data_IF_179986211766
#
_entry.id   IF_179986211766
#
_cell.length_a   1.000
_cell.length_b   1.000
_cell.length_c   1.000
_cell.angle_alpha   90.00
_cell.angle_beta   90.00
_cell.angle_gamma   90.00
#
_symmetry.space_group_name_H-M   'P 1'
#
loop_
_entity.id
_entity.type
_entity.pdbx_description
1 polymer ?
#
# COMPACT_ATOMS: atom_id res chain seq x y z
N UNK A 1 -28.05 -24.90 35.99
CA UNK A 1 -27.71 -24.01 34.80
C UNK A 1 -28.00 -25.66 33.86
N UNK A 2 -29.02 -25.76 33.16
CA UNK A 2 -29.33 -25.26 32.10
C UNK A 2 -28.70 -25.68 31.01
N UNK A 3 -29.02 -26.97 30.48
CA UNK A 3 -29.71 -27.43 29.13
C UNK A 3 -29.38 -26.71 27.96
N UNK A 4 -29.17 -27.00 26.66
CA UNK A 4 -30.01 -27.98 26.30
C UNK A 4 -29.46 -28.51 24.52
N UNK A 5 -29.22 -30.06 24.30
CA UNK A 5 -29.09 -30.42 23.46
C UNK A 5 -30.24 -30.41 22.43
N UNK A 6 -30.18 -29.56 21.35
CA UNK A 6 -31.20 -29.57 20.33
C UNK A 6 -30.70 -29.35 18.78
N UNK A 7 -30.49 -29.72 18.07
CA UNK A 7 -30.34 -29.90 16.54
C UNK A 7 -31.80 -30.09 15.80
N UNK A 8 -32.01 -29.21 15.46
CA UNK A 8 -33.43 -28.84 14.62
C UNK A 8 -33.70 -27.85 14.44
N UNK A 9 -33.80 -27.56 12.84
CA UNK A 9 -34.76 -28.34 12.45
C UNK A 9 -34.31 -27.19 10.51
N UNK A 10 -35.02 -28.23 9.57
CA UNK A 10 -35.94 -27.65 8.64
C UNK A 10 -35.31 -26.78 7.82
N UNK A 11 -35.11 -26.38 6.62
CA UNK A 11 -35.96 -26.26 5.54
C UNK A 11 -35.51 -26.60 3.58
N UNK A 12 -36.47 -26.93 3.21
CA UNK A 12 -36.31 -27.30 1.06
C UNK A 12 -36.21 -25.89 0.83
N UNK A 13 -35.79 -25.48 0.17
CA UNK A 13 -36.38 -24.56 -1.35
C UNK A 13 -35.65 -24.53 -2.69
N UNK A 14 -36.78 -25.34 -3.27
CA UNK A 14 -35.86 -25.16 -4.33
C UNK A 14 -36.84 -24.19 -5.26
N UNK A 15 -35.80 -23.66 -5.76
CA UNK A 15 -36.71 -22.56 -7.31
C UNK A 15 -36.25 -23.15 -8.59
N UNK A 16 -36.91 -23.60 -9.42
CA UNK A 16 -37.11 -24.02 -10.92
C UNK A 16 -36.64 -22.31 -11.08
N UNK A 17 -36.36 -22.09 -11.91
CA UNK A 17 -36.52 -20.74 -13.11
C UNK A 17 -35.35 -21.23 -13.95
N UNK A 18 -36.87 -21.08 -15.32
CA UNK A 18 -36.90 -21.74 -16.73
C UNK A 18 -35.64 -21.40 -17.63
N UNK A 19 -36.03 -21.99 -19.09
CA UNK A 19 -34.62 -21.26 -19.80
C UNK A 19 -35.46 -19.95 -20.64
N UNK A 20 -34.45 -19.19 -20.82
CA UNK A 20 -34.87 -17.90 -22.14
C UNK A 20 -33.20 -18.49 -23.17
N UNK A 21 -33.62 -18.47 -24.10
CA UNK A 21 -32.29 -18.54 -25.42
C UNK A 21 -32.43 -17.69 -25.55
N UNK A 22 -30.73 -17.42 -25.95
CA UNK A 22 -30.70 -16.21 -26.98
C UNK A 22 -29.31 -16.80 -27.52
N UNK A 23 -29.58 -17.26 -29.00
CA UNK A 23 -29.07 -16.77 -30.01
C UNK A 23 -27.22 -17.04 -30.22
N UNK A 24 -27.01 -18.72 -30.82
CA UNK A 24 -25.42 -18.86 -31.79
C UNK A 24 -25.21 -17.38 -32.36
N UNK A 25 -23.96 -17.16 -32.12
CA UNK A 25 -23.62 -17.07 -33.74
C UNK A 25 -22.60 -17.93 -34.31
N UNK A 26 -23.47 -18.31 -35.52
CA UNK A 26 -22.90 -18.78 -36.81
C UNK A 26 -21.31 -18.47 -36.94
N UNK A 27 -20.50 -19.45 -36.55
CA UNK A 27 -19.09 -19.20 -37.85
C UNK A 27 -18.90 -20.53 -37.88
N UNK A 28 -18.96 -20.65 -39.08
CA UNK A 28 -18.21 -21.32 -40.48
C UNK A 28 -17.22 -21.33 -40.38
N UNK A 29 -16.27 -21.64 -39.47
CA UNK A 29 -14.96 -21.40 -40.01
C UNK A 29 -14.06 -22.92 -39.50
N UNK A 30 -13.49 -23.71 -40.47
CA UNK A 30 -13.21 -24.65 -40.86
C UNK A 30 -11.15 -24.00 -40.74
N UNK A 31 -11.01 -24.49 -40.01
CA UNK A 31 -9.37 -24.38 -39.34
C UNK A 31 -8.95 -24.91 -38.07
N UNK A 32 -7.52 -25.29 -37.76
CA UNK A 32 -7.17 -25.94 -36.34
C UNK A 32 -6.31 -24.41 -36.10
N UNK A 33 -7.54 -23.75 -35.62
CA UNK A 33 -7.26 -22.38 -34.58
C UNK A 33 -7.29 -22.55 -33.61
N UNK A 34 -5.88 -23.66 -33.08
CA UNK A 34 -5.13 -23.69 -31.70
C UNK A 34 -5.76 -22.63 -30.85
N UNK A 35 -6.61 -23.14 -29.68
CA UNK A 35 -6.80 -22.68 -28.45
C UNK A 35 -6.14 -21.38 -28.01
N UNK A 36 -6.61 -20.24 -28.63
CA UNK A 36 -6.31 -18.94 -27.70
C UNK A 36 -6.35 -19.23 -26.21
N UNK A 37 -5.71 -20.16 -25.57
CA UNK A 37 -5.52 -19.71 -23.98
C UNK A 37 -5.61 -18.40 -23.91
N UNK A 38 -6.90 -17.46 -23.58
CA UNK A 38 -6.39 -16.96 -22.63
C UNK A 38 -5.77 -17.09 -21.22
N UNK A 39 -4.05 -16.98 -21.69
CA UNK A 39 -3.95 -16.92 -20.75
C UNK A 39 -3.95 -14.83 -19.75
N UNK A 40 -4.36 -15.11 -19.12
CA UNK A 40 -4.42 -14.11 -17.83
C UNK A 40 -3.30 -13.49 -18.65
N UNK A 41 -3.35 -12.25 -18.50
CA UNK A 41 -2.83 -10.66 -18.26
C UNK A 41 -2.69 -10.81 -16.71
N UNK A 42 -2.45 -11.96 -15.76
CA UNK A 42 -1.89 -11.72 -14.86
C UNK A 42 -0.35 -10.85 -15.04
N UNK A 43 -0.12 -9.63 -14.75
CA UNK A 43 0.62 -8.88 -15.30
C UNK A 43 1.86 -9.70 -14.28
N UNK A 44 3.46 -10.34 -14.64
CA UNK A 44 3.95 -10.75 -13.89
C UNK A 44 4.61 -9.70 -12.56
N UNK A 45 3.41 -9.62 -11.75
CA UNK A 45 4.17 -9.24 -10.22
C UNK A 45 4.98 -10.43 -10.27
N UNK A 46 6.13 -9.87 -10.07
CA UNK A 46 7.67 -10.48 -9.96
C UNK A 46 7.56 -11.24 -8.43
N UNK A 47 7.06 -12.69 -8.51
CA UNK A 47 7.14 -13.58 -7.05
C UNK A 47 8.26 -13.43 -6.64
N UNK A 48 7.87 -12.49 -5.66
CA UNK A 48 9.03 -13.11 -4.74
C UNK A 48 9.45 -14.49 -4.22
N UNK A 49 10.68 -14.66 -4.29
CA UNK A 49 10.31 -16.46 -4.62
C UNK A 49 11.22 -16.64 -3.01
N UNK A 50 12.23 -15.86 -2.84
CA UNK A 50 13.02 -15.96 -1.31
C UNK A 50 13.48 -15.08 -0.54
N UNK A 51 13.87 -15.00 0.63
CA UNK A 51 13.77 -14.03 1.81
C UNK A 51 14.82 -13.06 1.39
N UNK A 52 15.98 -13.55 0.10
CA UNK A 52 16.37 -11.92 0.08
C UNK A 52 15.87 -10.63 -1.16
N UNK A 53 15.23 -11.49 -1.44
CA UNK A 53 13.89 -11.02 -2.91
C UNK A 53 12.79 -9.81 -2.23
N UNK A 54 12.69 -10.46 -0.72
CA UNK A 54 11.79 -10.31 0.08
C UNK A 54 12.52 -8.89 0.83
N UNK A 55 13.40 -9.30 1.55
CA UNK A 55 13.67 -7.96 2.00
C UNK A 55 14.17 -6.54 1.18
N UNK A 56 14.45 -7.19 -0.09
CA UNK A 56 14.87 -6.04 -1.42
C UNK A 56 13.31 -5.45 -1.35
N UNK A 57 12.22 -5.87 -1.62
CA UNK A 57 10.86 -5.59 -1.99
C UNK A 57 10.71 -4.56 -0.49
N UNK A 58 10.50 -4.84 0.70
CA UNK A 58 10.31 -4.51 1.96
C UNK A 58 11.34 -3.53 1.82
N UNK A 59 12.83 -3.36 1.65
CA UNK A 59 13.48 -1.88 1.74
C UNK A 59 12.99 -1.22 0.58
N UNK A 60 12.33 -1.39 -0.47
CA UNK A 60 11.96 -0.53 -1.69
C UNK A 60 10.50 -0.25 -1.13
N UNK A 61 9.59 -0.35 -0.68
CA UNK A 61 8.71 -0.62 0.10
C UNK A 61 8.85 0.88 1.29
N UNK A 62 9.93 0.73 1.83
CA UNK A 62 10.16 1.79 2.88
C UNK A 62 10.76 2.58 2.73
N UNK A 63 11.53 2.86 1.53
CA UNK A 63 12.03 3.84 0.41
C UNK A 63 10.70 4.45 0.15
N UNK A 64 9.77 4.00 -0.46
CA UNK A 64 8.86 5.08 -1.14
C UNK A 64 7.67 5.48 0.38
N UNK A 65 7.42 4.91 1.32
CA UNK A 65 7.16 5.62 2.42
C UNK A 65 7.73 6.88 2.59
N UNK A 66 8.91 6.74 2.71
CA UNK A 66 9.88 8.28 2.69
C UNK A 66 9.56 9.27 2.00
N UNK A 67 8.71 9.16 0.70
CA UNK A 67 8.64 10.04 -0.35
C UNK A 67 7.17 10.14 -0.12
N UNK A 68 6.24 9.35 0.60
CA UNK A 68 4.93 9.62 0.93
C UNK A 68 4.85 10.70 1.77
N UNK A 69 5.65 10.32 3.04
CA UNK A 69 5.97 11.15 4.10
C UNK A 69 6.02 12.35 4.08
N UNK A 70 7.12 12.56 3.25
CA UNK A 70 7.73 14.14 2.33
C UNK A 70 6.10 14.39 1.61
N UNK A 71 5.31 14.00 0.74
CA UNK A 71 4.16 14.53 0.33
C UNK A 71 3.40 14.84 1.47
N UNK A 72 2.86 13.88 2.32
CA UNK A 72 2.20 14.75 3.14
C UNK A 72 2.30 15.55 4.00
N UNK A 73 3.56 15.64 4.27
CA UNK A 73 4.39 17.15 4.94
C UNK A 73 4.37 18.76 4.60
N UNK A 74 4.63 18.52 3.06
CA UNK A 74 5.28 19.64 2.27
C UNK A 74 3.67 20.70 2.06
N UNK A 75 2.64 19.99 2.98
CA UNK A 75 1.33 21.40 3.08
C UNK A 75 1.69 22.35 3.77
N UNK A 76 2.34 21.52 5.30
CA UNK A 76 2.22 22.29 6.40
C UNK A 76 3.81 23.14 6.47
N UNK A 77 4.11 23.67 5.55
CA UNK A 77 5.02 24.25 5.61
C UNK A 77 6.45 24.45 6.20
N UNK A 78 6.53 23.25 6.86
CA UNK A 78 7.51 22.97 7.59
C UNK A 78 9.23 23.07 7.26
N UNK A 79 9.85 23.67 7.58
CA UNK A 79 11.43 24.31 7.16
C UNK A 79 12.41 22.85 8.17
N UNK A 80 13.37 22.39 7.32
CA UNK A 80 14.54 21.45 8.47
C UNK A 80 14.46 19.80 7.56
N UNK A 81 15.29 19.40 7.92
CA UNK A 81 15.13 17.85 7.80
C UNK A 81 15.10 17.09 8.94
N UNK A 82 14.42 16.24 9.05
CA UNK A 82 13.47 15.51 10.20
C UNK A 82 13.74 14.13 10.18
N UNK A 83 13.79 13.47 10.89
CA UNK A 83 14.84 11.56 11.13
C UNK A 83 13.58 11.14 12.13
N UNK A 84 12.50 11.06 11.91
CA UNK A 84 11.64 9.96 12.60
C UNK A 84 12.03 8.15 12.33
N UNK A 85 12.01 7.69 13.19
CA UNK A 85 12.57 6.22 13.50
C UNK A 85 11.21 5.52 14.02
N UNK A 86 10.48 4.66 13.40
CA UNK A 86 9.48 3.88 13.70
C UNK A 86 10.36 2.52 13.76
N UNK A 87 9.39 1.92 14.53
CA UNK A 87 9.33 0.53 14.57
C UNK A 87 7.61 -0.73 14.49
N UNK A 88 7.79 -0.99 13.82
CA UNK A 88 6.34 -1.99 13.85
C UNK A 88 6.35 -3.88 13.42
N UNK A 89 5.71 -4.57 13.76
CA UNK A 89 5.64 -5.84 13.36
C UNK A 89 5.11 -6.05 11.99
N UNK A 90 5.51 -6.85 11.22
CA UNK A 90 5.15 -7.34 10.16
C UNK A 90 5.10 -8.95 10.06
N UNK A 91 3.87 -9.31 9.99
CA UNK A 91 3.00 -10.56 10.41
C UNK A 91 3.59 -11.21 9.00
N UNK A 92 2.99 -12.58 8.44
CA UNK A 92 3.29 -13.75 7.57
C UNK A 92 2.72 -13.00 6.45
N UNK A 93 1.55 -12.97 6.69
CA UNK A 93 0.68 -12.27 5.54
C UNK A 93 0.90 -10.97 5.07
N UNK A 94 1.78 -10.49 5.34
CA UNK A 94 2.33 -8.78 4.90
C UNK A 94 1.57 -7.71 5.49
N UNK A 95 0.82 -8.01 6.82
CA UNK A 95 0.02 -7.12 7.29
C UNK A 95 0.85 -6.88 8.40
N UNK A 96 0.55 -4.87 8.91
CA UNK A 96 1.50 -4.36 9.89
C UNK A 96 0.62 -4.61 11.31
N UNK A 97 1.82 -4.88 12.20
CA UNK A 97 0.70 -3.85 13.85
C UNK A 97 1.75 -3.61 14.28
N UNK A 98 1.67 -3.22 15.65
CA UNK A 98 2.56 -2.48 16.81
C UNK A 98 3.19 -1.75 15.89
N UNK A 99 2.39 -0.26 15.52
CA UNK A 99 3.95 0.64 15.16
C UNK A 99 3.90 1.55 16.08
N UNK A 100 4.97 2.02 16.62
CA UNK A 100 5.54 2.77 17.37
C UNK A 100 6.90 3.71 17.28
N UNK A 101 6.48 4.85 17.86
CA UNK A 101 7.94 5.60 17.50
C UNK A 101 8.96 5.49 18.34
N UNK A 102 10.14 5.10 17.64
CA UNK A 102 11.34 4.74 18.32
C UNK A 102 12.52 6.06 19.18
N UNK A 103 12.34 6.89 17.67
CA UNK A 103 13.13 8.09 18.10
C UNK A 103 12.13 8.90 17.42
N UNK A 104 11.92 10.59 18.03
CA UNK A 104 10.94 11.86 17.36
C UNK A 104 11.87 12.29 16.41
N UNK A 105 11.50 13.11 15.61
CA UNK A 105 12.06 14.24 14.79
C UNK A 105 12.14 15.36 15.27
N UNK A 106 11.69 15.54 16.85
CA UNK A 106 11.49 16.91 17.39
C UNK A 106 10.15 17.71 16.03
N UNK A 107 8.85 17.12 15.78
CA UNK A 107 7.86 17.84 15.48
C UNK A 107 6.96 16.47 15.68
N UNK A 108 5.98 16.55 16.56
CA UNK A 108 4.61 16.02 16.66
C UNK A 108 4.06 15.69 15.39
N UNK A 109 3.85 16.49 14.41
CA UNK A 109 3.30 16.30 12.89
C UNK A 109 3.79 15.66 12.31
N UNK A 110 5.62 15.56 11.65
CA UNK A 110 6.33 14.63 11.34
C UNK A 110 6.03 13.29 11.89
N UNK A 111 6.32 13.06 12.81
CA UNK A 111 6.02 12.12 14.18
C UNK A 111 4.55 11.00 13.89
N UNK A 112 3.69 12.00 14.12
CA UNK A 112 2.13 11.91 13.42
C UNK A 112 2.05 11.21 12.09
N UNK A 113 2.48 11.81 11.10
CA UNK A 113 2.47 11.18 9.99
C UNK A 113 3.39 9.94 9.90
N UNK A 114 4.48 9.87 10.28
CA UNK A 114 5.37 9.08 10.08
C UNK A 114 4.79 7.64 10.37
N UNK A 115 3.63 7.56 12.14
CA UNK A 115 3.00 6.29 12.63
C UNK A 115 2.29 5.82 11.50
N UNK A 116 1.47 7.17 10.52
CA UNK A 116 0.33 6.38 9.79
C UNK A 116 1.05 5.91 8.20
N UNK A 117 2.34 6.21 7.77
CA UNK A 117 2.75 5.62 6.57
C UNK A 117 2.90 3.92 6.25
N UNK A 118 3.06 2.85 7.57
CA UNK A 118 3.15 2.09 7.26
C UNK A 118 1.76 1.29 7.01
N UNK A 119 0.89 2.13 7.60
CA UNK A 119 -0.34 1.33 7.36
C UNK A 119 -1.29 2.07 6.35
N UNK A 120 -0.80 3.18 5.79
CA UNK A 120 -1.37 4.26 4.34
C UNK A 120 -0.74 3.46 2.90
N UNK A 121 0.07 2.78 3.31
CA UNK A 121 1.06 2.22 1.88
C UNK A 121 0.47 1.38 1.21
N UNK A 122 1.40 0.41 0.04
CA UNK A 122 1.05 -0.48 -0.57
C UNK A 122 1.26 -1.81 0.66
N UNK A 123 0.44 -2.56 0.75
CA UNK A 123 0.62 -4.01 1.66
C UNK A 123 2.36 -4.54 1.53
N UNK A 124 2.99 -4.47 2.74
CA UNK A 124 4.39 -5.18 2.13
C UNK A 124 4.27 -6.72 1.88
N UNK A 125 5.28 -7.54 1.21
CA UNK A 125 4.75 -8.72 0.29
C UNK A 125 4.61 -9.51 1.80
N UNK A 126 4.05 -11.03 1.78
CA UNK A 126 4.04 -12.06 3.10
C UNK A 126 5.27 -12.70 2.45
N UNK A 127 5.56 -13.60 3.09
CA UNK A 127 7.20 -13.86 3.43
C UNK A 127 6.83 -15.33 2.69
N UNK A 128 8.21 -15.32 2.24
CA UNK A 128 8.69 -16.58 1.22
C UNK A 128 8.53 -18.38 2.03
N UNK A 129 8.33 -19.13 1.28
CA UNK A 129 8.32 -20.62 1.92
C UNK A 129 9.63 -20.58 3.23
N UNK A 130 10.74 -20.36 2.04
CA UNK A 130 12.18 -20.35 2.92
C UNK A 130 12.48 -19.55 4.32
N UNK A 131 11.08 -18.78 4.51
CA UNK A 131 11.23 -17.59 5.82
C UNK A 131 10.26 -18.67 7.03
N UNK A 132 11.06 -18.56 8.46
CA UNK A 132 10.04 -19.14 9.56
C UNK A 132 8.72 -17.88 9.65
N UNK A 133 7.50 -18.65 9.66
CA UNK A 133 6.61 -17.84 9.33
C UNK A 133 5.16 -18.03 10.63
N UNK A 134 6.33 -18.50 11.61
CA UNK A 134 5.29 -18.74 12.79
C UNK A 134 5.11 -17.38 13.99
N UNK A 135 6.15 -16.59 13.41
CA UNK A 135 6.36 -15.43 14.32
C UNK A 135 6.06 -13.70 13.65
N UNK A 136 5.64 -12.86 13.86
CA UNK A 136 5.54 -11.37 13.21
C UNK A 136 7.13 -11.00 13.43
N UNK A 137 7.87 -10.07 12.47
CA UNK A 137 9.18 -9.71 12.10
C UNK A 137 9.12 -8.42 12.96
N UNK A 138 9.82 -8.14 13.70
CA UNK A 138 10.43 -6.44 13.90
C UNK A 138 11.32 -5.88 13.50
N UNK A 139 10.70 -4.88 11.94
CA UNK A 139 11.28 -4.12 11.51
C UNK A 139 11.63 -2.52 12.09
N UNK A 140 12.84 -1.94 11.78
CA UNK A 140 13.34 -0.36 12.52
C UNK A 140 13.10 0.02 11.05
N UNK A 141 12.42 1.09 10.71
CA UNK A 141 12.38 2.38 9.80
C UNK A 141 13.19 3.37 10.36
N UNK A 142 14.53 3.96 9.69
CA UNK A 142 14.55 5.07 9.98
C UNK A 142 14.24 5.83 8.77
N UNK A 143 13.86 6.89 8.72
CA UNK A 143 13.39 7.80 7.86
C UNK A 143 13.98 9.67 7.90
N UNK A 144 14.06 9.35 6.66
CA UNK A 144 14.59 11.36 6.61
C UNK A 144 14.06 11.96 5.82
N UNK A 145 13.64 12.67 5.81
CA UNK A 145 12.73 13.85 4.87
C UNK A 145 12.90 15.49 5.46
N UNK A 146 13.26 15.65 4.13
CA UNK A 146 13.72 17.28 3.56
C UNK A 146 12.63 17.83 3.34
N UNK A 147 11.85 19.20 4.22
CA UNK A 147 11.18 19.57 3.71
C UNK A 147 11.59 21.55 3.64
N UNK A 148 11.64 22.16 2.64
CA UNK A 148 11.84 23.58 2.64
C UNK A 148 10.17 24.42 2.62
N UNK A 149 10.78 24.87 3.47
CA UNK A 149 8.94 26.58 2.79
C UNK A 149 9.10 26.91 1.69
N UNK A 150 7.90 26.76 1.00
CA UNK A 150 8.08 27.49 0.07
C UNK A 150 8.05 28.68 0.00
N UNK A 151 8.86 29.44 -0.89
CA UNK A 151 9.51 30.67 -0.73
C UNK A 151 8.00 31.63 -1.50
N UNK A 152 7.15 32.34 -0.15
CA UNK A 152 6.78 33.41 -0.43
C UNK A 152 7.43 34.08 -1.48
N UNK A 153 6.83 34.29 -3.09
CA UNK A 153 7.39 35.12 -3.94
C UNK A 153 6.40 36.28 -3.85
N UNK A 154 6.84 37.10 -2.86
CA UNK A 154 6.64 38.77 -2.86
C UNK A 154 6.91 39.49 -4.54
N UNK A 155 5.90 39.43 -5.16
CA UNK A 155 5.94 40.22 -6.30
C UNK A 155 6.67 41.30 -6.07
N UNK A 156 8.06 41.32 -6.54
CA UNK A 156 8.98 42.55 -6.58
C UNK A 156 7.95 43.57 -7.46
N UNK A 157 7.77 44.51 -6.64
CA UNK A 157 6.89 45.36 -7.52
C UNK A 157 8.01 46.35 -7.82
N UNK A 158 8.11 45.90 -8.98
CA UNK A 158 8.98 47.44 -9.66
C UNK A 158 8.55 48.39 -9.91
N UNK A 159 8.70 49.21 -8.99
CA UNK A 159 7.93 50.98 -9.10
C UNK A 159 9.73 51.36 -10.02
N UNK A 160 8.77 51.43 -11.45
CA UNK A 160 9.52 51.90 -12.29
C UNK A 160 9.28 53.74 -12.19
N UNK A 161 9.90 54.04 -11.31
CA UNK A 161 10.02 55.69 -11.08
C UNK A 161 10.84 56.52 -12.54
N UNK A 162 9.43 56.38 -13.42
CA UNK A 162 9.58 57.08 -14.94
C UNK A 162 9.69 57.96 -14.96
N UNK A 163 11.42 58.93 -13.72
CA UNK A 163 11.52 59.87 -13.92
C UNK A 163 12.45 60.21 -15.48
N UNK A 164 11.61 60.59 -16.10
CA UNK A 164 12.20 61.57 -17.83
C UNK A 164 11.81 62.54 -18.36
N UNK A 165 12.48 63.50 -18.12
CA UNK A 165 12.68 65.12 -18.66
C UNK A 165 11.38 65.46 -19.24
#
# INVERSE_FOLDING_TARGET
>A
MKNQTGFRLILMLGCLLTATSYTLPSVAQTGPRVTASATLSEAEAHQITNQAEWQSAVVRILRRYGVLLSRELRPLELDGVFKPKISFYLAPDGSVSDVELVESSGDDLVDAAALKVPTAGAGFPSFTPDMPSDKPKKLIAPFEVHLSKPQSEEPAVKLQAQEAN
#
